data_IF_790200897220
#
_entry.id   IF_790200897220
#
_cell.length_a   1.000
_cell.length_b   1.000
_cell.length_c   1.000
_cell.angle_alpha   90.00
_cell.angle_beta   90.00
_cell.angle_gamma   90.00
#
_symmetry.space_group_name_H-M   'P 1'
#
loop_
_entity.id
_entity.type
_entity.pdbx_description
1 polymer ?
#
# COMPACT_ATOMS: atom_id res chain seq x y z
N UNK A 1 12.76 -4.71 -4.90
CA UNK A 1 13.04 -5.04 -3.21
C UNK A 1 13.26 -6.83 -3.27
N UNK A 2 14.10 -7.17 -2.55
CA UNK A 2 13.83 -8.96 -2.06
C UNK A 2 13.85 -8.93 -0.68
N UNK A 3 13.29 -10.04 -0.15
CA UNK A 3 12.91 -10.60 1.14
C UNK A 3 13.18 -12.04 0.81
N UNK A 4 14.11 -12.31 2.01
CA UNK A 4 14.09 -13.97 2.85
C UNK A 4 13.47 -14.42 3.95
N UNK A 5 13.35 -15.65 4.22
CA UNK A 5 12.62 -16.28 5.80
C UNK A 5 13.20 -17.79 5.42
N UNK A 6 13.33 -17.95 6.71
CA UNK A 6 13.12 -19.52 6.77
C UNK A 6 12.09 -20.21 6.15
N UNK A 7 10.93 -19.48 6.86
CA UNK A 7 9.37 -20.29 6.25
C UNK A 7 8.67 -18.84 5.65
N UNK A 8 7.55 -19.59 5.21
CA UNK A 8 6.52 -18.75 4.15
C UNK A 8 6.14 -17.32 4.96
N UNK A 9 5.71 -17.69 6.23
CA UNK A 9 5.04 -16.87 7.67
C UNK A 9 5.92 -16.06 7.61
N UNK A 10 7.43 -16.09 8.24
CA UNK A 10 8.42 -15.49 8.14
C UNK A 10 8.58 -14.32 6.70
N UNK A 11 8.76 -14.92 5.85
CA UNK A 11 8.89 -14.30 4.44
C UNK A 11 7.77 -13.14 4.44
N UNK A 12 6.22 -13.75 4.31
CA UNK A 12 5.74 -12.26 4.11
C UNK A 12 5.43 -11.68 5.40
N UNK A 13 5.74 -12.21 6.33
CA UNK A 13 5.60 -10.91 7.31
C UNK A 13 7.16 -9.83 7.25
N UNK A 14 8.19 -10.21 6.67
CA UNK A 14 9.12 -9.54 6.56
C UNK A 14 9.23 -8.28 5.06
N UNK A 15 8.53 -8.95 4.14
CA UNK A 15 7.78 -8.27 3.00
C UNK A 15 6.85 -7.36 3.64
N UNK A 16 5.79 -7.45 4.20
CA UNK A 16 4.85 -6.85 4.84
C UNK A 16 5.42 -5.31 5.66
N UNK A 17 6.60 -5.48 6.48
CA UNK A 17 7.61 -4.46 6.94
C UNK A 17 7.85 -3.70 6.38
N UNK A 18 9.09 -4.37 5.21
CA UNK A 18 9.85 -4.08 4.21
C UNK A 18 8.86 -2.70 3.77
N UNK A 19 7.51 -2.99 3.02
CA UNK A 19 6.71 -2.31 2.09
C UNK A 19 6.33 -1.19 3.19
N UNK A 20 5.85 -1.31 4.18
CA UNK A 20 5.45 -0.51 5.42
C UNK A 20 6.62 0.82 5.35
N UNK A 21 7.60 0.35 5.76
CA UNK A 21 9.50 1.01 5.66
C UNK A 21 9.12 1.64 4.23
N UNK A 22 9.13 1.30 3.35
CA UNK A 22 9.35 2.27 1.75
C UNK A 22 8.64 3.56 2.10
N UNK A 23 9.30 4.94 2.08
CA UNK A 23 9.35 6.15 2.06
C UNK A 23 9.85 6.24 0.35
N UNK A 24 8.62 6.91 -0.26
CA UNK A 24 8.35 7.24 -1.73
C UNK A 24 7.55 8.08 -1.98
N UNK A 25 7.87 9.70 -2.61
CA UNK A 25 7.24 10.77 -2.77
C UNK A 25 6.93 11.36 -4.25
N UNK A 26 5.79 11.69 -4.67
CA UNK A 26 5.71 12.66 -5.73
C UNK A 26 5.93 11.26 -6.64
N UNK A 27 6.08 10.07 -6.93
CA UNK A 27 5.33 9.31 -7.54
C UNK A 27 4.39 8.22 -7.51
N UNK A 28 3.52 7.31 -8.35
CA UNK A 28 2.42 6.55 -8.10
C UNK A 28 3.58 4.97 -8.06
N UNK A 29 3.08 4.20 -7.42
CA UNK A 29 3.80 2.94 -6.81
C UNK A 29 2.75 2.04 -6.35
N UNK A 30 3.52 0.91 -7.13
CA UNK A 30 2.60 -0.33 -6.61
C UNK A 30 3.05 -0.91 -5.45
N UNK A 31 3.17 -0.29 -4.27
CA UNK A 31 3.57 -0.61 -3.13
C UNK A 31 2.04 -0.51 -2.73
N UNK A 32 0.85 0.19 -2.73
CA UNK A 32 -0.24 -0.04 -1.61
C UNK A 32 -0.95 -1.73 -1.96
N UNK A 33 -0.58 -2.30 -3.76
CA UNK A 33 -1.66 -3.21 -3.83
C UNK A 33 -0.33 -4.43 -2.99
N UNK A 34 1.03 -3.94 -3.23
CA UNK A 34 1.49 -5.31 -2.93
C UNK A 34 1.65 -5.50 -1.33
N UNK A 35 0.93 -4.80 -0.36
CA UNK A 35 0.71 -4.29 0.73
C UNK A 35 -0.52 -5.39 1.53
N UNK A 36 -1.51 -5.25 0.02
CA UNK A 36 -2.88 -5.55 0.21
C UNK A 36 -2.86 -7.02 0.16
N UNK A 37 -1.63 -7.29 -0.82
CA UNK A 37 -1.90 -8.87 -1.30
C UNK A 37 -0.77 -8.92 0.02
N UNK A 38 -0.15 -8.75 0.62
CA UNK A 38 0.81 -9.34 1.52
C UNK A 38 -0.66 -9.79 2.98
N UNK A 39 -1.76 -8.90 3.04
CA UNK A 39 -2.51 -8.95 4.18
C UNK A 39 -3.91 -9.87 4.10
N UNK A 40 -4.09 -10.67 2.55
CA UNK A 40 -5.07 -11.27 2.21
C UNK A 40 -4.52 -12.79 2.71
N UNK A 41 -6.04 -13.31 2.98
CA UNK A 41 -5.61 -14.84 4.04
C UNK A 41 -5.45 -15.78 2.94
N UNK A 42 -5.77 -16.20 1.61
CA UNK A 42 -5.54 -17.06 0.61
C UNK A 42 -3.74 -16.86 0.91
N UNK A 43 -3.24 -15.56 -0.01
CA UNK A 43 -2.05 -15.43 0.32
C UNK A 43 -1.02 -16.01 1.40
N UNK A 44 -1.15 -15.17 2.74
CA UNK A 44 -0.67 -15.19 3.76
C UNK A 44 -0.83 -17.12 4.16
N UNK A 45 -1.93 -17.82 3.96
CA UNK A 45 -1.82 -19.33 3.73
C UNK A 45 -0.99 -20.14 2.67
N UNK A 46 -0.54 -19.77 1.68
CA UNK A 46 0.32 -19.97 0.28
C UNK A 46 -0.82 -21.04 -0.19
N UNK A 47 -2.46 -20.25 -0.17
CA UNK A 47 -3.07 -21.13 -1.53
C UNK A 47 -3.32 -20.05 -2.46
N UNK A 48 -2.77 -20.25 -3.60
CA UNK A 48 -2.83 -19.37 -5.06
C UNK A 48 -1.85 -20.06 -6.03
N UNK A 49 -2.61 -19.22 -7.15
CA UNK A 49 -2.57 -20.02 -8.40
C UNK A 49 -2.52 -18.64 -10.01
N UNK A 50 -2.28 -19.09 -11.01
CA UNK A 50 -1.82 -18.04 -11.92
C UNK A 50 -3.51 -17.11 -11.75
N UNK A 51 -4.64 -17.67 -11.12
CA UNK A 51 -5.82 -16.71 -11.77
C UNK A 51 -5.60 -16.25 -10.12
N UNK A 52 -4.98 -16.01 -8.99
CA UNK A 52 -5.39 -15.23 -8.26
C UNK A 52 -5.43 -14.33 -7.93
N UNK A 53 -4.87 -13.09 -8.63
CA UNK A 53 -5.45 -12.02 -9.27
C UNK A 53 -6.96 -11.42 -9.68
N UNK A 54 -7.42 -12.15 -10.54
CA UNK A 54 -8.64 -12.13 -11.23
C UNK A 54 -9.70 -12.48 -10.27
N UNK A 55 -9.41 -13.38 -9.03
CA UNK A 55 -10.50 -14.60 -8.49
C UNK A 55 -10.61 -13.29 -7.31
N UNK A 56 -9.41 -12.04 -6.77
CA UNK A 56 -9.49 -11.69 -5.57
C UNK A 56 -9.31 -9.83 -6.39
N UNK A 57 -10.69 -9.48 -6.62
CA UNK A 57 -10.65 -8.29 -7.59
C UNK A 57 -10.58 -7.01 -6.09
N UNK A 58 -10.70 -7.42 -5.04
CA UNK A 58 -10.84 -6.58 -4.02
C UNK A 58 -9.32 -6.37 -3.72
N UNK A 59 -8.59 -6.84 -3.96
CA UNK A 59 -7.02 -5.84 -3.60
C UNK A 59 -7.12 -5.40 -4.91
N UNK A 60 -7.58 -4.47 -5.69
CA UNK A 60 -7.86 -3.66 -6.49
C UNK A 60 -8.44 -2.35 -5.54
N UNK A 61 -8.68 -2.08 -4.37
CA UNK A 61 -9.87 -1.48 -3.36
C UNK A 61 -8.70 -1.25 -2.30
N UNK A 62 -7.15 -0.99 -2.62
CA UNK A 62 -6.40 0.05 -1.58
C UNK A 62 -6.74 1.14 -1.61
N UNK A 63 -6.34 1.40 0.00
CA UNK A 63 -6.16 3.33 -0.38
C UNK A 63 -4.98 3.61 -0.72
N UNK A 64 -5.17 4.87 -1.71
CA UNK A 64 -4.19 5.92 -1.96
C UNK A 64 -3.51 6.14 -0.87
N UNK A 65 -2.68 6.09 -0.56
CA UNK A 65 -1.26 6.85 0.57
C UNK A 65 -1.86 8.63 0.01
N UNK A 66 -2.16 9.00 0.92
CA UNK A 66 -2.34 10.52 1.17
C UNK A 66 -0.84 11.24 1.19
N UNK A 67 -0.52 11.98 0.51
CA UNK A 67 0.33 12.88 0.64
C UNK A 67 0.55 13.51 1.34
N UNK A 68 1.46 14.08 2.53
CA UNK A 68 1.58 14.91 3.35
C UNK A 68 1.31 16.28 2.63
N UNK A 69 1.66 16.64 1.48
CA UNK A 69 1.51 17.92 0.43
C UNK A 69 0.18 18.20 0.25
N UNK A 70 -0.53 17.03 -0.11
CA UNK A 70 -1.70 17.37 -0.18
C UNK A 70 -2.75 17.73 0.55
N UNK A 71 -2.41 17.26 2.39
CA UNK A 71 -3.03 18.09 3.12
C UNK A 71 -2.67 19.41 3.39
N UNK A 72 -1.38 19.68 3.39
CA UNK A 72 -0.71 21.03 3.34
C UNK A 72 -1.91 21.88 2.41
N UNK A 73 -1.88 21.60 1.25
CA UNK A 73 -2.51 22.23 -0.16
C UNK A 73 -3.61 22.69 0.15
N UNK A 74 -4.56 21.21 1.17
CA UNK A 74 -6.40 21.46 1.39
C UNK A 74 -6.32 22.57 2.85
N UNK A 75 -5.17 22.42 3.71
CA UNK A 75 -5.21 23.27 4.82
C UNK A 75 -5.09 25.04 4.07
N UNK A 76 -3.78 24.95 3.03
CA UNK A 76 -3.56 26.24 2.48
C UNK A 76 -4.78 26.73 1.77
N UNK A 77 -5.91 25.97 1.21
CA UNK A 77 -6.73 26.63 0.48
C UNK A 77 -8.01 26.83 1.44
N UNK A 78 -7.83 26.08 2.37
CA UNK A 78 -9.12 26.13 3.23
C UNK A 78 -8.80 27.99 4.38
N UNK A 79 -7.84 28.17 4.51
CA UNK A 79 -7.20 29.38 5.41
C UNK A 79 -7.41 30.32 4.12
N UNK A 80 -7.04 30.62 3.03
CA UNK A 80 -7.00 31.15 1.86
C UNK A 80 -8.23 31.47 1.97
N UNK A 81 -9.29 31.14 1.80
CA UNK A 81 -10.87 30.94 1.41
C UNK A 81 -11.57 31.62 2.43
N UNK A 82 -10.73 31.23 3.32
CA UNK A 82 -11.26 32.03 5.44
C UNK A 82 -10.68 33.50 5.09
N UNK A 83 -9.84 33.71 4.70
CA UNK A 83 -9.33 35.14 4.59
C UNK A 83 -9.76 35.83 3.28
N UNK A 84 -10.38 35.59 2.59
CA UNK A 84 -10.87 36.23 1.51
C UNK A 84 -9.64 36.69 0.50
N UNK A 85 -8.43 35.89 0.36
CA UNK A 85 -7.63 35.99 -0.41
C UNK A 85 -7.95 34.73 -1.71
#
# INVERSE_FOLDING_TARGET
LTVRGRTWEETVSRMRRSLEEYVLRGIKTTIPFMEAIMQEPDFMAGRFDTSYIETHPELFNYDEVDQPEDLVLALSAAIAAYEGL
#
